data_IF_531038237629
#
_entry.id   IF_531038237629
#
_cell.length_a   1.000
_cell.length_b   1.000
_cell.length_c   1.000
_cell.angle_alpha   90.00
_cell.angle_beta   90.00
_cell.angle_gamma   90.00
#
_symmetry.space_group_name_H-M   'P 1'
#
loop_
_entity.id
_entity.type
_entity.pdbx_description
1 polymer ?
#
# COMPACT_ATOMS: atom_id res chain seq x y z
N UNK A 1 -13.27 6.09 4.49
CA UNK A 1 -13.00 4.74 4.60
C UNK A 1 -14.12 4.29 2.96
N UNK A 2 -13.20 3.65 2.22
CA UNK A 2 -13.83 3.17 1.10
C UNK A 2 -14.22 2.17 1.50
N UNK A 3 -15.43 1.72 0.58
CA UNK A 3 -16.58 0.77 0.75
C UNK A 3 -15.92 -0.50 -0.61
N UNK A 4 -15.64 -1.74 0.32
CA UNK A 4 -15.76 -2.71 -1.28
C UNK A 4 -16.66 -3.53 -0.39
N UNK A 5 -17.05 -4.14 -2.01
CA UNK A 5 -17.98 -5.19 -1.99
C UNK A 5 -17.45 -6.44 -1.33
N UNK A 6 -17.91 -7.55 -1.16
CA UNK A 6 -17.26 -8.91 -0.47
C UNK A 6 -15.96 -9.41 -1.25
N UNK A 7 -16.59 -9.42 -2.98
CA UNK A 7 -15.76 -10.32 -3.80
C UNK A 7 -14.62 -9.21 -4.01
N UNK A 8 -14.55 -8.10 -4.17
CA UNK A 8 -13.62 -7.02 -4.05
C UNK A 8 -12.56 -7.08 -2.64
N UNK A 9 -13.18 -6.74 -1.72
CA UNK A 9 -12.15 -7.45 -0.37
C UNK A 9 -11.39 -8.55 -0.38
N UNK A 10 -11.84 -10.04 -1.33
CA UNK A 10 -11.21 -11.07 -1.03
C UNK A 10 -10.06 -10.82 -2.22
N UNK A 11 -10.43 -9.77 -3.27
CA UNK A 11 -9.35 -9.63 -4.52
C UNK A 11 -8.17 -9.02 -3.58
N UNK A 12 -8.65 -7.96 -2.80
CA UNK A 12 -7.95 -6.69 -2.48
C UNK A 12 -6.56 -7.92 -1.49
N UNK A 13 -7.87 -8.93 -0.48
CA UNK A 13 -6.57 -9.72 0.37
C UNK A 13 -5.71 -10.56 -0.21
N UNK A 14 -6.16 -10.67 -0.85
CA UNK A 14 -5.30 -11.57 -2.32
C UNK A 14 -4.15 -10.86 -2.58
N UNK A 15 -4.11 -9.70 -3.18
CA UNK A 15 -3.34 -8.85 -3.69
C UNK A 15 -2.51 -8.09 -2.29
N UNK A 16 -2.76 -8.12 -1.51
CA UNK A 16 -2.36 -7.92 -0.39
C UNK A 16 -0.83 -8.97 0.33
N UNK A 17 -1.17 -10.18 0.23
CA UNK A 17 -1.20 -11.10 0.56
C UNK A 17 0.20 -11.49 -0.36
N UNK A 18 -0.08 -11.46 -1.64
CA UNK A 18 0.92 -11.78 -3.11
C UNK A 18 2.14 -10.67 -2.94
N UNK A 19 1.33 -9.32 -2.40
CA UNK A 19 2.84 -8.62 -1.87
C UNK A 19 3.82 -8.46 -1.25
N UNK A 20 3.19 -9.26 -0.04
CA UNK A 20 4.20 -9.58 1.22
C UNK A 20 5.03 -10.55 1.13
N UNK A 21 4.55 -11.71 0.10
CA UNK A 21 5.28 -12.37 -0.69
C UNK A 21 6.31 -12.46 -1.61
N UNK A 22 6.24 -11.64 -2.34
CA UNK A 22 7.18 -11.38 -3.38
C UNK A 22 7.83 -9.26 -3.29
N UNK A 23 7.35 -8.40 -3.55
CA UNK A 23 7.92 -7.23 -3.39
C UNK A 23 8.65 -6.90 -1.99
N UNK A 24 7.78 -7.08 -1.02
CA UNK A 24 7.81 -6.85 0.20
C UNK A 24 8.09 -7.58 1.58
N UNK A 25 8.43 -8.85 1.43
CA UNK A 25 8.98 -9.98 1.62
C UNK A 25 10.09 -9.94 2.81
N UNK A 26 10.27 -9.21 3.85
CA UNK A 26 11.13 -8.62 4.90
C UNK A 26 10.99 -9.32 5.87
N UNK A 27 11.86 -10.18 6.59
CA UNK A 27 13.34 -10.18 6.45
C UNK A 27 13.65 -10.51 4.82
N UNK A 28 14.88 -10.14 4.13
CA UNK A 28 15.11 -10.88 3.38
C UNK A 28 17.07 -10.91 3.85
N UNK A 29 17.29 -11.38 2.91
CA UNK A 29 19.11 -11.38 2.62
C UNK A 29 19.66 -10.51 2.63
N UNK A 30 19.14 -9.35 1.86
CA UNK A 30 19.44 -8.06 1.82
C UNK A 30 19.50 -6.78 2.54
N UNK A 31 18.36 -7.29 3.15
CA UNK A 31 17.73 -6.57 4.81
C UNK A 31 17.15 -6.80 5.37
N UNK A 32 18.36 -7.89 5.90
CA UNK A 32 17.71 -8.82 7.21
C UNK A 32 16.95 -7.50 8.56
N UNK A 33 17.19 -6.32 8.54
CA UNK A 33 16.60 -5.40 9.93
C UNK A 33 15.20 -5.06 9.61
N UNK A 34 14.77 -5.15 8.39
CA UNK A 34 13.25 -5.13 7.82
C UNK A 34 12.46 -5.66 8.07
N UNK A 35 11.08 -5.62 8.59
CA UNK A 35 9.89 -6.35 8.55
C UNK A 35 8.66 -6.39 7.74
N UNK A 36 8.12 -6.51 7.56
CA UNK A 36 6.77 -6.21 6.77
C UNK A 36 5.55 -6.85 7.73
N UNK A 37 4.57 -6.21 7.81
CA UNK A 37 3.42 -6.73 8.50
C UNK A 37 2.06 -6.00 7.53
N UNK A 38 1.03 -7.14 8.07
CA UNK A 38 0.14 -6.83 6.77
C UNK A 38 -0.95 -6.19 8.34
N UNK A 39 -1.83 -5.32 7.79
CA UNK A 39 -2.91 -5.14 8.33
C UNK A 39 -4.20 -6.14 8.05
N UNK A 40 -4.13 -6.84 6.88
CA UNK A 40 -5.14 -7.85 6.67
C UNK A 40 -4.71 -9.26 6.78
N UNK A 41 -5.90 -9.89 7.04
CA UNK A 41 -7.30 -9.72 7.81
C UNK A 41 -7.38 -9.19 9.29
N UNK A 42 -6.54 -9.04 9.87
CA UNK A 42 -6.14 -8.49 11.37
C UNK A 42 -5.54 -7.31 11.27
N UNK A 43 -5.89 -5.84 12.09
CA UNK A 43 -4.99 -4.96 12.22
C UNK A 43 -4.04 -5.32 13.04
N UNK A 44 -2.96 -5.33 12.79
CA UNK A 44 -1.64 -5.33 13.42
C UNK A 44 -0.93 -4.81 13.99
N UNK A 45 -0.67 -3.48 13.15
CA UNK A 45 0.60 -2.90 13.31
C UNK A 45 -0.14 -1.07 12.85
N UNK A 46 -0.52 -0.23 13.54
CA UNK A 46 -0.48 1.42 13.43
C UNK A 46 0.40 2.21 12.81
N UNK A 47 0.73 3.01 11.84
CA UNK A 47 1.38 4.53 11.91
C UNK A 47 0.76 5.54 12.39
N UNK A 48 1.29 6.18 13.52
CA UNK A 48 0.76 7.10 14.28
C UNK A 48 1.56 8.61 13.76
N UNK A 49 0.52 9.91 13.52
CA UNK A 49 0.78 11.19 14.02
C UNK A 49 1.09 11.45 14.85
N UNK A 50 1.69 12.96 15.20
CA UNK A 50 1.83 13.68 16.20
C UNK A 50 0.29 13.86 17.18
N UNK A 51 -0.19 13.71 16.40
CA UNK A 51 -2.04 14.32 16.60
C UNK A 51 -2.85 13.48 17.36
N UNK A 52 -2.23 12.19 17.43
CA UNK A 52 -2.78 11.18 17.87
C UNK A 52 -3.70 9.98 16.88
N UNK A 53 -3.26 10.51 16.00
CA UNK A 53 -3.90 9.77 14.74
C UNK A 53 -3.31 8.91 14.26
N UNK A 54 -4.63 7.37 14.65
CA UNK A 54 -3.41 5.65 14.21
C UNK A 54 -4.57 5.36 12.79
N UNK A 55 -3.65 5.25 12.04
CA UNK A 55 -3.71 4.63 10.35
C UNK A 55 -3.44 3.24 10.04
N UNK A 56 -3.94 2.48 9.44
CA UNK A 56 -3.16 1.42 9.05
C UNK A 56 -3.42 0.53 7.94
N UNK A 57 -2.05 1.15 6.94
CA UNK A 57 -1.82 0.49 5.57
C UNK A 57 -1.92 -0.55 5.56
N UNK A 58 -2.01 -1.09 4.42
CA UNK A 58 -2.43 -2.65 3.73
C UNK A 58 -0.81 -2.89 4.51
N UNK A 59 0.24 -2.50 3.90
CA UNK A 59 1.32 -3.60 4.50
C UNK A 59 1.83 -2.12 5.16
N UNK A 60 2.69 -2.49 5.91
CA UNK A 60 3.80 -1.88 6.83
C UNK A 60 5.27 -2.34 7.09
N UNK A 61 6.17 -1.66 6.37
CA UNK A 61 7.60 -2.03 6.57
C UNK A 61 8.77 -1.39 7.35
N UNK A 62 8.76 -1.78 8.20
CA UNK A 62 9.63 -1.21 9.51
C UNK A 62 11.06 -1.48 9.80
N UNK A 63 11.72 -1.08 10.33
CA UNK A 63 12.98 -1.26 10.88
C UNK A 63 12.73 -1.93 12.22
N UNK A 64 13.22 -3.39 12.34
CA UNK A 64 13.15 -4.05 13.57
C UNK A 64 13.67 -3.93 14.38
N UNK A 65 14.68 -3.30 14.45
CA UNK A 65 15.60 -2.38 15.76
C UNK A 65 14.95 -1.61 16.60
N UNK A 66 14.58 -0.74 15.41
CA UNK A 66 13.96 1.07 15.91
C UNK A 66 12.61 0.79 15.86
N UNK A 67 12.13 0.10 14.95
CA UNK A 67 10.58 0.23 14.86
C UNK A 67 10.25 1.42 13.83
N UNK A 68 11.19 2.28 13.38
CA UNK A 68 10.76 3.58 12.64
C UNK A 68 9.87 2.73 10.92
N UNK A 69 9.58 3.45 10.52
CA UNK A 69 8.12 3.07 9.60
C UNK A 69 9.37 3.89 8.10
N UNK A 70 9.54 2.94 7.74
CA UNK A 70 10.45 3.16 6.18
C UNK A 70 9.44 2.45 4.83
N UNK A 71 8.31 1.82 4.82
CA UNK A 71 7.22 1.79 4.17
C UNK A 71 5.99 1.58 4.56
N UNK A 72 5.22 2.66 3.65
CA UNK A 72 3.66 2.25 3.54
C UNK A 72 3.29 1.36 2.20
N UNK A 73 2.08 0.66 2.27
CA UNK A 73 1.72 0.19 1.07
C UNK A 73 0.33 0.39 1.21
N UNK A 74 -0.22 0.91 0.54
CA UNK A 74 -1.83 0.68 0.05
C UNK A 74 -2.05 -0.04 -1.42
N UNK A 75 -2.92 -0.55 -1.24
CA UNK A 75 -3.96 -1.82 -2.71
C UNK A 75 -4.82 -0.80 -2.67
N UNK A 76 -5.01 -0.83 -3.67
CA UNK A 76 -6.73 -0.09 -4.02
C UNK A 76 -7.23 -1.16 -5.46
N UNK A 77 -8.44 -0.96 -5.26
CA UNK A 77 -9.67 -1.74 -6.08
C UNK A 77 -10.28 -1.20 -6.88
N UNK A 78 -11.36 -1.16 -7.96
CA UNK A 78 -11.61 0.02 -9.25
C UNK A 78 -12.72 0.71 -8.63
N UNK A 79 -13.53 0.44 -7.28
CA UNK A 79 -14.52 1.45 -6.54
C UNK A 79 -13.66 2.46 -5.25
N UNK A 80 -12.61 2.24 -4.80
CA UNK A 80 -12.11 2.21 -3.84
C UNK A 80 -11.11 4.17 -4.26
N UNK A 81 -10.86 4.21 -5.08
CA UNK A 81 -10.29 5.31 -6.05
C UNK A 81 -11.22 6.97 -5.79
N UNK A 82 -10.77 7.63 -4.78
CA UNK A 82 -11.45 8.48 -4.67
C UNK A 82 -10.93 9.46 -4.18
N UNK A 83 -11.46 11.01 -3.52
CA UNK A 83 -11.03 11.78 -3.57
C UNK A 83 -10.51 11.94 -1.34
N UNK A 84 -11.50 11.02 -1.26
CA UNK A 84 -11.77 10.91 0.50
C UNK A 84 -10.33 9.60 0.53
N UNK A 85 -10.06 8.98 -0.11
CA UNK A 85 -8.60 7.86 -0.18
C UNK A 85 -7.53 8.57 -0.54
N UNK A 86 -7.26 9.51 -1.06
CA UNK A 86 -6.42 10.26 -1.71
C UNK A 86 -5.69 10.93 -0.63
N UNK A 87 -6.49 11.73 0.28
CA UNK A 87 -6.33 12.49 1.26
C UNK A 87 -5.62 10.97 2.16
N UNK A 88 -6.36 10.23 2.65
CA UNK A 88 -4.93 9.32 3.30
C UNK A 88 -3.79 8.73 2.53
N UNK A 89 -3.43 8.64 1.40
CA UNK A 89 -2.55 8.62 0.90
C UNK A 89 -1.29 9.52 1.12
N UNK A 90 -1.92 10.94 1.10
CA UNK A 90 -1.05 12.01 1.45
C UNK A 90 -0.55 11.66 2.65
N UNK A 91 -1.39 11.48 3.61
CA UNK A 91 -1.08 11.15 5.11
C UNK A 91 0.10 9.37 5.35
N UNK A 92 -0.02 8.69 4.92
CA UNK A 92 0.62 7.63 4.95
C UNK A 92 1.75 8.06 4.49
N UNK A 93 2.23 8.39 3.10
CA UNK A 93 3.10 9.29 2.80
C UNK A 93 3.82 10.11 3.84
N UNK A 94 3.00 10.90 3.92
CA UNK A 94 3.66 12.06 5.48
C UNK A 94 4.86 10.63 6.00
N UNK A 95 4.19 9.99 6.56
CA UNK A 95 4.30 9.40 7.75
C UNK A 95 5.52 7.93 7.76
N UNK A 96 6.15 8.21 6.55
CA UNK A 96 7.08 7.01 6.27
C UNK A 96 7.72 7.76 5.61
N UNK A 97 9.00 6.81 4.48
CA UNK A 97 10.38 7.49 4.09
C UNK A 97 9.57 7.44 2.34
N UNK A 98 8.73 6.09 2.07
CA UNK A 98 8.55 5.77 0.78
C UNK A 98 6.70 4.90 0.70
N UNK A 99 6.15 5.61 -0.06
CA UNK A 99 5.05 4.87 0.01
C UNK A 99 4.59 4.74 -1.19
N UNK A 100 4.16 3.75 -1.16
CA UNK A 100 3.93 2.27 -2.42
C UNK A 100 2.06 2.11 -2.72
N UNK A 101 1.76 2.82 -3.67
CA UNK A 101 0.48 2.65 -4.17
C UNK A 101 0.18 1.52 -5.40
N UNK A 102 -0.44 1.03 -4.95
CA UNK A 102 -0.69 -0.39 -5.98
C UNK A 102 -2.29 -0.19 -6.27
N UNK A 103 -2.40 0.12 -8.20
CA UNK A 103 -4.15 0.09 -8.24
C UNK A 103 -3.86 -0.14 -9.80
N UNK A 104 -5.58 -0.65 -10.13
CA UNK A 104 -5.95 -1.19 -10.89
C UNK A 104 -5.50 -0.67 -12.31
N UNK A 105 -4.91 -1.63 -13.27
CA UNK A 105 -4.52 -1.34 -14.83
C UNK A 105 -5.84 -0.69 -15.34
N UNK A 106 -5.38 0.51 -16.11
CA UNK A 106 -6.73 1.02 -16.55
C UNK A 106 -6.84 2.78 -15.74
N UNK A 107 -6.22 2.82 -14.61
CA UNK A 107 -6.90 3.80 -13.51
C UNK A 107 -5.92 4.85 -13.35
N UNK A 108 -4.95 5.04 -14.33
CA UNK A 108 -3.69 5.87 -13.90
C UNK A 108 -3.18 6.76 -14.31
N UNK A 109 -4.49 7.84 -15.03
CA UNK A 109 -5.06 8.86 -14.69
C UNK A 109 -5.75 9.57 -13.87
N UNK A 110 -6.43 8.76 -13.39
CA UNK A 110 -7.13 9.17 -11.85
C UNK A 110 -6.15 9.09 -10.84
N UNK A 111 -5.31 7.67 -10.87
CA UNK A 111 -4.48 7.50 -10.04
C UNK A 111 -3.08 9.01 -9.97
N UNK A 112 -2.78 9.46 -11.47
CA UNK A 112 -1.96 10.42 -11.34
C UNK A 112 -2.76 11.90 -10.89
N UNK A 113 -3.62 12.43 -11.04
CA UNK A 113 -4.20 13.34 -10.46
C UNK A 113 -4.37 13.27 -9.79
N UNK A 114 -4.73 12.38 -8.44
CA UNK A 114 -4.58 12.74 -6.93
C UNK A 114 -3.02 12.42 -6.19
N UNK A 115 -2.24 12.01 -7.19
CA UNK A 115 -0.60 11.56 -6.46
C UNK A 115 0.28 13.16 -7.08
N UNK A 116 -0.34 14.03 -7.28
CA UNK A 116 0.64 15.27 -7.69
C UNK A 116 1.74 16.02 -7.08
N UNK A 117 0.73 15.60 -6.15
CA UNK A 117 1.25 16.57 -4.67
C UNK A 117 2.21 15.66 -3.63
N UNK A 118 2.30 14.45 -3.89
CA UNK A 118 2.82 13.42 -2.90
C UNK A 118 4.34 13.36 -3.45
N UNK A 119 5.36 13.43 -3.28
CA UNK A 119 6.82 13.41 -3.69
C UNK A 119 7.39 12.03 -3.69
N UNK A 120 6.66 11.21 -2.18
CA UNK A 120 7.82 10.01 -2.32
C UNK A 120 6.90 8.84 -2.67
N UNK A 121 5.71 9.26 -3.21
CA UNK A 121 4.80 8.16 -3.57
C UNK A 121 5.49 7.42 -4.66
N UNK A 122 5.67 5.66 -5.09
CA UNK A 122 5.64 4.98 -6.02
C UNK A 122 4.48 4.40 -6.51
N UNK A 123 4.07 4.81 -7.25
CA UNK A 123 2.85 4.05 -8.09
C UNK A 123 2.95 2.51 -9.26
N UNK A 124 2.35 1.51 -8.98
CA UNK A 124 2.44 0.25 -9.58
C UNK A 124 1.13 -0.20 -9.84
N UNK A 125 0.80 -0.40 -11.19
CA UNK A 125 -0.57 -0.85 -11.56
C UNK A 125 -0.61 -2.25 -11.71
N UNK A 126 -1.43 -2.89 -11.61
CA UNK A 126 -1.19 -4.33 -11.53
C UNK A 126 -2.87 -4.87 -12.11
N UNK A 127 -2.73 -6.44 -12.37
CA UNK A 127 -3.90 -7.00 -13.69
C UNK A 127 -3.74 -8.30 -13.00
N UNK A 128 -5.00 -9.17 -13.42
CA UNK A 128 -4.58 -10.20 -13.19
C UNK A 128 -4.56 -11.30 -14.20
N UNK A 129 -3.38 -12.24 -14.95
CA UNK A 129 -3.32 -12.90 -15.59
C UNK A 129 -4.05 -14.44 -14.99
N UNK A 130 -5.07 -14.58 -15.52
CA UNK A 130 -5.89 -15.91 -14.99
C UNK A 130 -5.56 -16.18 -13.71
N UNK A 131 -4.75 -17.06 -12.80
CA UNK A 131 -4.46 -17.22 -11.24
C UNK A 131 -3.37 -16.33 -11.02
N UNK A 132 -3.01 -15.87 -11.86
CA UNK A 132 -1.38 -15.08 -11.16
C UNK A 132 -1.74 -13.51 -10.90
N UNK A 133 -1.20 -13.05 -10.33
CA UNK A 133 -0.94 -11.71 -9.91
C UNK A 133 -0.08 -10.84 -10.69
N UNK A 134 0.32 -9.85 -11.69
CA UNK A 134 0.90 -8.92 -12.35
C UNK A 134 0.68 -7.80 -11.87
N UNK A 135 2.15 -7.14 -11.55
CA UNK A 135 2.15 -5.75 -11.59
C UNK A 135 3.46 -5.58 -11.90
N UNK A 136 3.39 -4.02 -12.54
CA UNK A 136 4.45 -2.90 -12.97
C UNK A 136 4.62 -1.59 -12.24
N UNK A 137 5.85 -1.22 -12.34
CA UNK A 137 5.83 0.07 -11.61
C UNK A 137 5.54 1.32 -12.84
N UNK A 138 4.74 2.27 -12.57
CA UNK A 138 4.15 3.55 -13.13
C UNK A 138 4.59 4.80 -13.22
N UNK A 139 5.53 5.30 -14.14
CA UNK A 139 5.75 6.56 -13.77
C UNK A 139 5.09 7.63 -14.39
N UNK A 140 4.69 8.29 -14.29
CA UNK A 140 4.24 9.78 -14.57
C UNK A 140 4.85 10.53 -15.50
#
# INVERSE_FOLDING_TARGET
MAWRDIDEQVFHDKVVAALKKTLFNYPSNKHPQLKTIANHPIKSHSISDHMGGRFFPDLVVLDARTERIVSAVEVETDNTINENEAKQWVKFASLCDNFYLFFPRGLEAKVKKFCQEITNVHCYHYWQDGEHFQSEIFKF
#
